data_IF_343893722472
#
_entry.id   IF_343893722472
#
_cell.length_a   1.000
_cell.length_b   1.000
_cell.length_c   1.000
_cell.angle_alpha   90.00
_cell.angle_beta   90.00
_cell.angle_gamma   90.00
#
_symmetry.space_group_name_H-M   'P 1'
#
loop_
_entity.id
_entity.type
_entity.pdbx_description
1 polymer ?
#
# COMPACT_ATOMS: atom_id res chain seq x y z
N UNK A 1 2.98 -4.63 5.82
CA UNK A 1 2.65 -4.44 4.35
C UNK A 1 2.19 -5.77 3.60
N UNK A 2 0.94 -5.72 3.49
CA UNK A 2 0.39 -6.96 2.48
C UNK A 2 0.18 -6.67 1.21
N UNK A 3 0.88 -7.51 0.62
CA UNK A 3 0.53 -7.61 -1.01
C UNK A 3 -0.40 -8.22 -1.31
N UNK A 4 -1.20 -7.50 -2.09
CA UNK A 4 -2.95 -7.96 -2.09
C UNK A 4 -3.13 -8.42 -3.76
N UNK A 5 -3.58 -9.36 -3.93
CA UNK A 5 -3.84 -10.30 -4.86
C UNK A 5 -5.83 -10.84 -4.33
N UNK A 6 -6.33 -11.14 -5.67
CA UNK A 6 -7.58 -12.42 -5.28
C UNK A 6 -6.94 -13.14 -5.18
N UNK A 7 -5.46 -13.87 -4.16
CA UNK A 7 -5.72 -14.78 -4.24
C UNK A 7 -5.12 -14.81 -2.33
N UNK A 8 -4.91 -15.79 -2.06
CA UNK A 8 -3.82 -15.89 -0.24
C UNK A 8 -3.23 -17.22 -0.35
N UNK A 9 -1.94 -17.15 -0.38
CA UNK A 9 -0.91 -18.20 -0.31
C UNK A 9 -1.34 -19.41 -1.86
N UNK A 10 -1.31 -20.66 -1.55
CA UNK A 10 -1.68 -21.01 -2.81
C UNK A 10 -3.47 -21.56 -3.19
N UNK A 11 -4.34 -20.78 -2.87
CA UNK A 11 -5.38 -21.05 -2.94
C UNK A 11 -6.09 -20.29 -4.55
N UNK A 12 -5.13 -19.73 -4.63
CA UNK A 12 -5.57 -19.75 -6.59
C UNK A 12 -4.13 -19.55 -7.27
N UNK A 13 -4.39 -19.50 -8.77
CA UNK A 13 -3.04 -19.65 -9.72
C UNK A 13 -3.33 -19.13 -10.70
N UNK A 14 -2.51 -18.35 -11.33
CA UNK A 14 -3.05 -17.32 -12.96
C UNK A 14 -1.27 -16.45 -12.87
N UNK A 15 -1.47 -15.47 -13.95
CA UNK A 15 -0.07 -14.74 -14.10
C UNK A 15 -0.35 -13.40 -13.14
N UNK A 16 -1.10 -13.07 -12.73
CA UNK A 16 -1.88 -11.91 -11.76
C UNK A 16 -1.24 -12.52 -10.58
N UNK A 17 -1.30 -13.84 -9.69
CA UNK A 17 -0.79 -14.26 -8.39
C UNK A 17 0.33 -14.54 -8.74
N UNK A 18 0.75 -15.30 -9.70
CA UNK A 18 2.17 -15.15 -9.57
C UNK A 18 3.04 -13.62 -10.06
N UNK A 19 2.53 -13.19 -10.70
CA UNK A 19 3.36 -11.48 -10.01
C UNK A 19 3.17 -10.94 -8.68
N UNK A 20 2.29 -11.27 -8.36
CA UNK A 20 2.71 -10.58 -6.65
C UNK A 20 3.09 -11.50 -5.76
N UNK A 21 3.24 -12.96 -6.13
CA UNK A 21 4.12 -13.80 -5.20
C UNK A 21 5.76 -13.67 -5.61
N UNK A 22 5.80 -13.13 -6.62
CA UNK A 22 7.35 -12.79 -7.12
C UNK A 22 7.75 -11.05 -6.73
N UNK A 23 7.10 -10.53 -6.51
CA UNK A 23 6.81 -9.26 -5.72
C UNK A 23 6.94 -9.52 -4.43
N UNK A 24 6.58 -10.30 -4.16
CA UNK A 24 6.50 -10.42 -2.82
C UNK A 24 7.94 -10.71 -2.20
N UNK A 25 8.30 -11.52 -3.00
CA UNK A 25 9.47 -12.43 -2.81
C UNK A 25 10.88 -11.91 -2.81
N UNK A 26 10.87 -10.50 -4.20
CA UNK A 26 11.43 -10.03 -4.14
C UNK A 26 11.82 -8.88 -3.31
N UNK A 27 10.91 -8.08 -2.68
CA UNK A 27 10.61 -7.39 -1.31
C UNK A 27 11.13 -7.98 -0.49
N UNK A 28 11.13 -9.42 0.07
CA UNK A 28 11.32 -9.71 1.27
C UNK A 28 12.70 -9.78 1.14
N UNK A 29 13.59 -9.87 0.29
CA UNK A 29 14.81 -10.24 -0.50
C UNK A 29 15.14 -8.40 0.29
N UNK A 30 15.13 -7.77 -0.60
CA UNK A 30 15.53 -6.79 -0.60
C UNK A 30 15.83 -6.10 0.67
N UNK A 31 13.90 -5.98 1.68
CA UNK A 31 13.58 -5.76 2.65
C UNK A 31 13.40 -6.52 3.98
N UNK A 32 14.34 -7.79 4.33
CA UNK A 32 14.27 -8.29 5.37
C UNK A 32 13.82 -7.31 6.83
N UNK A 33 14.25 -6.41 7.22
CA UNK A 33 13.77 -5.33 8.14
C UNK A 33 12.22 -5.34 8.25
N UNK A 34 11.77 -5.63 7.28
CA UNK A 34 9.95 -5.16 7.30
C UNK A 34 9.35 -6.30 7.09
N UNK A 35 8.74 -6.65 7.55
CA UNK A 35 7.20 -7.60 7.68
C UNK A 35 6.48 -7.07 6.38
N UNK A 36 6.65 -8.20 5.40
CA UNK A 36 6.26 -7.82 4.12
C UNK A 36 5.07 -9.76 3.88
N UNK A 37 4.38 -9.92 3.55
CA UNK A 37 3.42 -11.17 3.27
C UNK A 37 2.67 -10.63 2.38
N UNK A 38 2.76 -12.01 1.42
CA UNK A 38 1.89 -12.20 -0.07
C UNK A 38 1.71 -13.14 -0.67
N UNK A 39 0.87 -13.80 -1.35
CA UNK A 39 -0.66 -12.66 -1.75
C UNK A 39 -1.44 -12.93 -0.89
N UNK A 40 -1.86 -12.02 -0.61
CA UNK A 40 -3.04 -11.52 0.38
C UNK A 40 -4.39 -11.06 -0.20
N UNK A 41 -5.43 -12.02 -0.43
CA UNK A 41 -6.71 -11.08 0.17
C UNK A 41 -7.18 -9.98 0.87
N UNK A 42 -7.71 -9.47 0.82
CA UNK A 42 -8.13 -8.00 1.42
C UNK A 42 -8.64 -8.79 2.85
N UNK A 43 -9.70 -9.47 3.06
CA UNK A 43 -9.94 -9.67 4.32
C UNK A 43 -9.21 -10.87 5.22
N UNK A 44 -8.23 -11.53 4.01
CA UNK A 44 -7.14 -12.13 4.63
C UNK A 44 -6.52 -11.14 5.16
N UNK A 45 -5.80 -10.25 4.84
CA UNK A 45 -4.91 -9.04 5.49
C UNK A 45 -5.37 -8.18 6.54
N UNK A 46 -6.68 -7.65 6.54
CA UNK A 46 -7.92 -6.98 7.76
C UNK A 46 -8.53 -7.54 8.81
N UNK A 47 -8.71 -8.88 8.35
CA UNK A 47 -9.35 -9.47 9.21
C UNK A 47 -9.14 -10.70 9.91
N UNK A 48 -8.48 -10.63 11.65
CA UNK A 48 -7.52 -11.89 12.13
C UNK A 48 -8.31 -12.65 12.08
N UNK A 49 -9.85 -12.99 12.16
CA UNK A 49 -10.32 -14.77 12.13
C UNK A 49 -10.30 -15.08 10.39
N UNK A 50 -10.22 -14.49 9.43
CA UNK A 50 -9.64 -14.84 8.06
C UNK A 50 -8.49 -15.05 8.03
N UNK A 51 -7.63 -14.51 8.11
CA UNK A 51 -6.00 -13.97 8.53
C UNK A 51 -5.74 -15.77 9.47
N UNK A 52 -6.41 -16.27 10.43
CA UNK A 52 -5.93 -17.72 11.03
C UNK A 52 -6.83 -18.53 10.52
N UNK A 53 -7.18 -18.82 9.35
CA UNK A 53 -8.12 -19.39 8.70
C UNK A 53 -6.87 -19.89 7.04
N UNK A 54 -6.69 -18.36 6.37
CA UNK A 54 -6.02 -18.52 5.30
C UNK A 54 -4.64 -18.07 5.31
N UNK A 55 -4.34 -17.88 6.18
CA UNK A 55 -2.76 -17.65 6.38
C UNK A 55 -2.41 -17.98 7.96
N UNK A 56 -2.68 -18.44 8.52
CA UNK A 56 -2.45 -18.60 9.85
C UNK A 56 -1.09 -18.28 10.46
N UNK A 57 0.56 -18.92 9.59
CA UNK A 57 1.44 -18.62 9.58
C UNK A 57 2.30 -17.22 9.29
N UNK A 58 1.37 -16.51 9.17
CA UNK A 58 1.66 -14.58 8.46
C UNK A 58 1.59 -14.12 9.59
N UNK A 59 2.74 -13.16 9.64
CA UNK A 59 3.13 -12.15 10.65
C UNK A 59 2.10 -10.71 10.33
N UNK A 60 1.78 -10.88 9.11
CA UNK A 60 1.42 -9.21 8.79
C UNK A 60 -0.19 -9.61 8.10
N UNK A 61 -0.91 -10.95 7.76
CA UNK A 61 -2.08 -11.48 7.69
C UNK A 61 -3.14 -10.70 9.01
N UNK A 62 -4.54 -10.07 9.12
CA UNK A 62 -5.23 -9.87 10.02
C UNK A 62 -5.36 -8.94 10.98
N UNK A 63 -3.21 -7.68 10.43
CA UNK A 63 -3.55 -6.85 11.10
C UNK A 63 -2.55 -5.73 10.00
N UNK A 64 -2.84 -6.20 8.73
CA UNK A 64 -1.86 -5.06 8.28
C UNK A 64 -2.31 -3.88 8.14
N UNK A 65 -1.51 -2.91 8.20
CA UNK A 65 -1.89 -1.49 8.02
C UNK A 65 -1.19 -0.83 6.52
N UNK A 66 -0.66 -1.60 5.73
CA UNK A 66 0.40 -1.19 4.35
C UNK A 66 -0.40 -1.72 3.37
N UNK A 67 -1.30 -1.63 2.33
CA UNK A 67 -1.78 -2.57 1.62
C UNK A 67 -1.22 -1.90 0.02
N UNK A 68 -0.59 -2.99 -0.27
CA UNK A 68 0.17 -3.03 -1.88
C UNK A 68 -0.75 -3.56 -3.17
N UNK A 69 -1.49 -2.86 -4.13
CA UNK A 69 -2.10 -3.32 -4.78
C UNK A 69 -1.44 -3.66 -6.05
N UNK A 70 -1.90 -4.76 -6.64
CA UNK A 70 -1.48 -5.30 -7.88
C UNK A 70 -1.30 -5.02 -9.18
N UNK A 71 -2.04 -3.73 -9.58
CA UNK A 71 -2.05 -2.82 -10.65
C UNK A 71 -3.14 -1.75 -10.00
N UNK A 72 -2.78 -0.57 -11.26
CA UNK A 72 -3.44 0.49 -10.93
C UNK A 72 -5.30 0.75 -10.88
N UNK A 73 -5.60 0.01 -11.86
CA UNK A 73 -7.60 0.08 -11.72
C UNK A 73 -7.63 -0.80 -10.96
N UNK A 74 -7.18 -0.97 -10.21
CA UNK A 74 -7.47 -2.09 -8.43
C UNK A 74 -7.25 -0.95 -7.49
N UNK A 75 -6.32 -0.49 -7.09
CA UNK A 75 -5.67 0.64 -6.68
C UNK A 75 -6.43 1.95 -6.72
N UNK A 76 -6.86 2.74 -7.67
CA UNK A 76 -7.58 3.65 -8.05
C UNK A 76 -8.95 3.80 -7.50
N UNK A 77 -9.71 2.41 -8.01
CA UNK A 77 -11.00 1.80 -7.93
C UNK A 77 -10.86 1.74 -6.52
N UNK A 78 -10.46 1.17 -5.64
CA UNK A 78 -10.94 0.49 -4.63
C UNK A 78 -10.58 2.10 -3.29
N UNK A 79 -9.33 3.07 -3.67
CA UNK A 79 -9.16 3.82 -2.51
C UNK A 79 -10.49 5.11 -2.65
N UNK A 80 -10.94 5.39 -3.66
CA UNK A 80 -11.99 5.86 -4.48
C UNK A 80 -12.99 5.09 -3.73
N UNK A 81 -13.56 4.12 -3.93
CA UNK A 81 -14.56 3.92 -3.22
C UNK A 81 -14.65 3.54 -1.80
N UNK A 82 -13.45 3.73 -1.27
CA UNK A 82 -13.68 2.97 0.32
C UNK A 82 -13.76 4.98 0.63
N UNK A 83 -13.08 5.79 0.55
CA UNK A 83 -12.98 7.62 0.64
C UNK A 83 -14.44 7.80 0.25
N UNK A 84 -15.19 7.83 -0.77
CA UNK A 84 -16.80 7.76 -0.89
C UNK A 84 -17.19 7.03 -0.17
N UNK A 85 -17.54 5.94 0.21
CA UNK A 85 -18.46 5.11 0.80
C UNK A 85 -18.27 5.15 2.13
N UNK A 86 -16.99 5.20 2.76
CA UNK A 86 -16.74 5.29 4.64
C UNK A 86 -16.69 6.67 4.85
N UNK A 87 -17.32 7.76 4.13
CA UNK A 87 -17.18 9.42 4.77
C UNK A 87 -15.43 9.55 5.30
N UNK A 88 -14.14 9.09 5.25
CA UNK A 88 -12.82 8.56 5.76
C UNK A 88 -12.29 10.26 5.20
N UNK A 89 -10.89 10.59 5.30
CA UNK A 89 -10.26 11.27 5.00
C UNK A 89 -9.17 10.46 4.07
N UNK A 90 -9.06 10.67 3.05
CA UNK A 90 -8.17 10.34 2.19
C UNK A 90 -7.51 11.75 1.43
N UNK A 91 -5.96 11.33 1.77
CA UNK A 91 -4.41 12.49 1.81
C UNK A 91 -3.55 11.44 0.63
N UNK A 92 -3.89 12.64 -0.58
CA UNK A 92 -2.86 12.11 -1.39
C UNK A 92 -3.51 12.45 -3.16
N UNK A 93 -2.93 12.58 -4.02
CA UNK A 93 -1.45 11.33 -4.29
C UNK A 93 -0.31 11.78 -3.74
N UNK A 94 0.62 11.05 -2.81
CA UNK A 94 1.54 11.09 -2.43
C UNK A 94 2.79 10.38 -3.41
N UNK A 95 3.51 11.38 -4.11
CA UNK A 95 4.79 10.97 -5.06
C UNK A 95 5.87 10.42 -4.16
N UNK A 96 6.42 8.88 -4.55
CA UNK A 96 8.12 8.26 -3.31
C UNK A 96 8.80 7.80 -4.29
N UNK A 97 9.74 8.44 -3.87
CA UNK A 97 11.02 7.42 -4.46
C UNK A 97 11.55 8.67 -5.36
N UNK A 98 11.47 9.92 -5.50
CA UNK A 98 12.04 10.81 -6.04
C UNK A 98 13.25 11.73 -5.37
N UNK A 99 14.56 12.09 -6.16
CA UNK A 99 15.24 13.02 -5.62
C UNK A 99 15.35 14.06 -4.83
N UNK A 100 13.73 14.70 -5.08
CA UNK A 100 13.84 15.59 -4.70
C UNK A 100 12.08 15.65 -4.57
N UNK A 101 11.21 16.04 -3.24
CA UNK A 101 9.70 15.74 -3.13
C UNK A 101 9.07 16.32 -4.25
N UNK A 102 8.47 16.03 -4.90
CA UNK A 102 7.30 16.59 -6.27
C UNK A 102 6.00 15.91 -5.76
N UNK A 103 4.95 16.45 -5.67
CA UNK A 103 3.04 16.32 -5.83
C UNK A 103 2.72 16.87 -6.37
N UNK A 104 1.70 15.92 -7.25
CA UNK A 104 0.68 16.05 -8.35
C UNK A 104 -0.39 16.10 -7.84
N UNK A 105 -1.16 17.18 -7.83
CA UNK A 105 -2.41 17.35 -7.58
C UNK A 105 -3.78 16.94 -7.92
N UNK A 106 -5.01 16.31 -8.13
CA UNK A 106 -6.05 16.08 -9.05
C UNK A 106 -6.74 17.60 -9.23
N UNK A 107 -7.22 17.47 -10.71
CA UNK A 107 -7.92 18.35 -11.41
C UNK A 107 -9.37 19.23 -10.76
N UNK A 108 -9.77 17.84 -9.60
CA UNK A 108 -10.91 18.43 -8.24
C UNK A 108 -10.38 18.10 -7.46
N UNK A 109 -8.84 18.60 -7.08
CA UNK A 109 -8.84 18.80 -5.46
C UNK A 109 -9.50 20.11 -4.98
N UNK A 110 -9.67 19.44 -3.41
CA UNK A 110 -10.16 20.95 -2.33
C UNK A 110 -9.14 21.41 -1.75
N UNK A 111 -9.55 22.66 -1.10
CA UNK A 111 -8.95 23.39 -0.39
C UNK A 111 -7.87 22.33 0.66
N UNK A 112 -8.67 21.73 1.05
CA UNK A 112 -8.68 20.53 2.48
C UNK A 112 -6.89 19.84 1.55
N UNK A 113 -6.76 19.66 0.32
CA UNK A 113 -6.08 18.54 -0.38
C UNK A 113 -4.55 19.12 -0.83
N UNK A 114 -5.27 20.36 -1.06
CA UNK A 114 -3.79 21.25 -1.49
C UNK A 114 -2.92 21.57 -0.02
N UNK A 115 -3.80 22.12 1.14
CA UNK A 115 -3.27 22.29 2.37
C UNK A 115 -1.89 21.00 2.54
N UNK A 116 -3.42 19.82 2.52
CA UNK A 116 -2.52 18.92 3.18
C UNK A 116 -1.43 18.33 2.36
N UNK A 117 -1.59 18.58 1.03
CA UNK A 117 -0.41 18.15 -0.13
C UNK A 117 1.11 19.17 0.14
N UNK A 118 1.08 20.00 0.45
CA UNK A 118 1.72 21.02 0.50
C UNK A 118 2.75 21.13 2.30
N UNK A 119 1.79 20.21 2.83
CA UNK A 119 2.40 20.00 4.26
C UNK A 119 3.33 18.67 4.16
N UNK A 120 3.13 17.75 3.42
CA UNK A 120 3.12 16.57 3.16
C UNK A 120 4.59 16.68 2.40
N UNK A 121 5.01 17.36 1.36
CA UNK A 121 5.27 18.01 0.51
C UNK A 121 6.71 18.29 1.44
N UNK A 122 6.27 19.28 2.18
CA UNK A 122 7.53 19.50 3.42
C UNK A 122 8.20 18.82 4.15
N UNK A 123 7.25 18.09 4.58
CA UNK A 123 8.05 16.75 5.40
C UNK A 123 8.50 16.03 4.63
N UNK A 124 8.06 15.34 3.06
CA UNK A 124 9.08 15.00 2.37
C UNK A 124 10.61 15.35 2.14
N UNK A 125 10.72 17.02 2.23
CA UNK A 125 11.56 17.61 1.96
C UNK A 125 12.74 17.54 3.34
N UNK A 126 12.04 17.66 4.05
CA UNK A 126 12.83 17.46 5.46
C UNK A 126 13.93 15.92 5.39
N UNK A 127 12.83 15.13 5.37
CA UNK A 127 13.36 13.48 5.09
C UNK A 127 14.16 13.42 4.07
N UNK A 128 14.20 13.91 2.81
CA UNK A 128 15.46 13.77 1.99
C UNK A 128 17.19 14.61 2.63
N UNK A 129 16.26 15.91 2.72
CA UNK A 129 17.67 16.85 3.27
C UNK A 129 18.35 15.99 4.80
N UNK A 130 17.64 15.20 5.36
CA UNK A 130 18.31 14.32 6.88
C UNK A 130 18.86 12.82 6.00
N UNK A 131 18.59 12.47 5.11
CA UNK A 131 19.32 11.31 4.27
C UNK A 131 20.24 11.73 3.27
N UNK A 132 20.36 13.02 3.16
CA UNK A 132 21.66 13.52 2.29
C UNK A 132 22.94 13.80 3.22
N UNK A 133 22.43 14.02 4.13
CA UNK A 133 23.56 14.40 5.67
C UNK A 133 24.08 13.31 6.36
N UNK A 134 23.42 11.81 6.01
CA UNK A 134 23.71 10.56 7.29
C UNK A 134 24.73 9.80 5.92
#
# INVERSE_FOLDING_TARGET
>A
VAMLSYSTGASGSGSDVEKVKEATRIARERRPDVLIDGPLQYDAATIKAVAESKAPDSQVAGRATVFIFPDLNTGNTTYKAVQRSAAVISIGPMLQGMRKPVNDLSRGALVEDIVFTIALTAIQAEQAAARERG
#
